data_IF_734306755647
#
_entry.id   IF_734306755647
#
_cell.length_a   1.000
_cell.length_b   1.000
_cell.length_c   1.000
_cell.angle_alpha   90.00
_cell.angle_beta   90.00
_cell.angle_gamma   90.00
#
_symmetry.space_group_name_H-M   'P 1'
#
loop_
_entity.id
_entity.type
_entity.pdbx_description
1 polymer ?
#
# COMPACT_ATOMS: atom_id res chain seq x y z
N UNK A 1 -8.92 -4.96 -12.61
CA UNK A 1 -7.82 -5.48 -13.20
C UNK A 1 -6.89 -4.48 -14.25
N UNK A 2 -7.33 -3.81 -15.26
CA UNK A 2 -6.52 -2.34 -15.83
C UNK A 2 -5.84 -1.64 -14.98
N UNK A 3 -5.97 -1.29 -13.66
CA UNK A 3 -5.51 -0.16 -12.80
C UNK A 3 -4.71 -1.08 -12.01
N UNK A 4 -4.54 -2.31 -11.87
CA UNK A 4 -3.61 -3.11 -11.19
C UNK A 4 -2.09 -3.58 -12.20
N UNK A 5 -2.59 -3.82 -13.55
CA UNK A 5 -1.30 -3.98 -14.57
C UNK A 5 -0.90 -2.76 -14.72
N UNK A 6 -1.94 -1.33 -14.95
CA UNK A 6 -0.88 -0.07 -15.27
C UNK A 6 -0.25 0.58 -13.73
N UNK A 7 -0.33 0.23 -12.57
CA UNK A 7 0.51 0.33 -11.83
C UNK A 7 1.53 -0.51 -11.36
N UNK A 8 1.64 -2.10 -12.08
CA UNK A 8 2.69 -2.72 -12.03
C UNK A 8 3.63 -2.38 -13.20
N UNK A 9 3.12 -1.91 -14.20
CA UNK A 9 4.17 -1.63 -15.31
C UNK A 9 4.60 -0.19 -15.07
N UNK A 10 3.97 0.52 -14.31
CA UNK A 10 4.78 1.47 -14.08
C UNK A 10 6.12 2.11 -13.40
N UNK A 11 5.94 1.13 -12.34
CA UNK A 11 6.95 0.57 -11.12
C UNK A 11 8.14 -0.14 -12.10
N UNK A 12 8.12 -1.12 -12.99
CA UNK A 12 9.03 -1.51 -13.71
C UNK A 12 9.38 -0.65 -14.49
N UNK A 13 8.77 0.20 -15.02
CA UNK A 13 9.32 1.04 -15.88
C UNK A 13 10.38 2.43 -15.29
N UNK A 14 9.64 2.87 -13.73
CA UNK A 14 10.45 3.58 -13.07
C UNK A 14 12.33 2.94 -12.36
N UNK A 15 11.75 1.82 -12.10
CA UNK A 15 13.03 1.03 -11.67
C UNK A 15 13.77 1.07 -13.08
N UNK A 16 13.91 0.94 -13.89
CA UNK A 16 14.68 1.07 -15.17
C UNK A 16 15.05 2.28 -15.88
N UNK A 17 14.06 3.10 -15.55
CA UNK A 17 14.49 4.41 -15.95
C UNK A 17 15.04 5.14 -15.33
N UNK A 18 14.92 4.84 -13.76
CA UNK A 18 15.91 6.07 -12.90
C UNK A 18 17.40 5.42 -12.17
N UNK A 19 17.70 6.65 -12.30
CA UNK A 19 19.89 6.32 -12.42
C UNK A 19 19.83 6.09 -10.66
N UNK A 20 20.73 5.54 -10.60
CA UNK A 20 20.80 5.03 -9.47
C UNK A 20 21.77 6.54 -8.18
N UNK A 21 21.56 7.53 -9.04
CA UNK A 21 22.61 8.86 -7.80
C UNK A 21 21.06 9.35 -7.29
N UNK A 22 21.20 9.67 -6.40
CA UNK A 22 20.22 10.27 -5.45
C UNK A 22 19.95 12.01 -6.29
N UNK A 23 19.13 12.12 -6.45
CA UNK A 23 18.77 13.80 -7.17
C UNK A 23 19.17 14.70 -5.72
N UNK A 24 19.20 16.11 -5.99
CA UNK A 24 19.70 17.23 -5.14
C UNK A 24 18.31 17.52 -4.99
N UNK A 25 17.25 16.92 -4.22
CA UNK A 25 15.88 17.82 -4.35
C UNK A 25 15.85 18.78 -3.74
N UNK A 26 15.37 19.98 -3.87
CA UNK A 26 14.95 20.84 -2.70
C UNK A 26 14.57 20.29 -1.23
N UNK A 27 13.28 19.37 -1.31
CA UNK A 27 12.55 18.78 -0.31
C UNK A 27 13.59 18.40 0.72
N UNK A 28 14.43 17.45 -0.11
CA UNK A 28 15.11 16.30 0.79
C UNK A 28 16.15 17.35 1.60
N UNK A 29 16.67 18.28 0.63
CA UNK A 29 17.24 19.46 1.58
C UNK A 29 16.99 20.30 2.75
N UNK A 30 15.35 20.31 3.20
CA UNK A 30 14.98 20.92 3.99
C UNK A 30 14.37 19.93 5.09
N UNK A 31 14.15 19.02 4.44
CA UNK A 31 13.55 17.91 5.69
C UNK A 31 14.34 16.68 5.66
N UNK A 32 14.80 16.70 6.82
CA UNK A 32 16.23 15.51 7.20
C UNK A 32 14.92 14.31 7.03
N UNK A 33 15.60 12.92 6.83
CA UNK A 33 14.81 11.36 6.29
C UNK A 33 14.26 11.35 7.59
N UNK A 34 13.15 11.02 7.93
CA UNK A 34 12.38 10.15 9.02
C UNK A 34 12.42 8.98 9.07
N UNK A 35 13.28 8.50 10.17
CA UNK A 35 12.73 6.93 9.59
C UNK A 35 11.53 6.43 10.55
N UNK A 36 10.87 7.41 11.31
CA UNK A 36 10.05 6.93 12.13
C UNK A 36 8.28 6.86 11.05
N UNK A 37 8.79 7.82 10.05
CA UNK A 37 7.18 7.70 9.22
C UNK A 37 7.02 6.42 8.68
N UNK A 38 7.89 5.69 8.02
CA UNK A 38 7.49 4.66 7.52
C UNK A 38 6.83 3.70 8.18
N UNK A 39 6.96 3.56 9.74
CA UNK A 39 6.41 2.32 10.39
C UNK A 39 4.89 3.05 11.40
N UNK A 40 5.06 4.63 11.10
CA UNK A 40 3.56 5.14 11.54
C UNK A 40 2.81 4.86 10.28
N UNK A 41 2.95 5.28 8.94
CA UNK A 41 2.47 4.58 7.81
C UNK A 41 2.08 3.45 7.49
N UNK A 42 2.53 2.11 8.41
CA UNK A 42 2.29 1.21 8.08
C UNK A 42 1.26 0.90 9.11
N UNK A 43 1.01 1.96 10.17
CA UNK A 43 0.03 1.62 11.11
C UNK A 43 -1.35 2.16 10.93
N UNK A 44 -1.24 3.17 10.12
CA UNK A 44 -2.08 4.08 10.20
C UNK A 44 -3.09 3.67 8.32
N UNK A 45 -2.59 2.45 7.75
CA UNK A 45 -2.65 2.40 6.67
C UNK A 45 -3.58 1.27 7.28
N UNK A 46 -3.02 -0.02 8.02
CA UNK A 46 -4.01 -0.92 8.57
C UNK A 46 -5.02 -0.80 9.06
N UNK A 47 -5.16 0.35 10.12
CA UNK A 47 -6.01 0.93 10.76
C UNK A 47 -7.42 1.72 10.15
N UNK A 48 -6.89 2.41 9.15
CA UNK A 48 -7.81 3.10 8.03
C UNK A 48 -8.51 1.49 6.99
N UNK A 49 -7.63 0.74 6.56
CA UNK A 49 -8.22 -0.01 6.59
C UNK A 49 -9.37 -1.07 7.51
N UNK A 50 -9.42 -1.58 8.66
CA UNK A 50 -10.15 -2.08 9.36
C UNK A 50 -11.58 -1.10 9.38
N UNK A 51 -11.01 0.44 9.76
CA UNK A 51 -12.32 0.98 9.28
C UNK A 51 -13.06 1.36 8.82
N UNK A 52 -12.49 1.15 7.39
CA UNK A 52 -13.50 1.20 6.34
C UNK A 52 -14.14 0.12 5.77
N UNK A 53 -13.30 -1.15 6.37
CA UNK A 53 -14.55 -2.46 6.27
C UNK A 53 -15.62 -2.38 7.12
N UNK A 54 -15.31 -2.19 8.67
CA UNK A 54 -16.04 -1.90 9.64
C UNK A 54 -17.74 -0.79 9.45
N UNK A 55 -17.09 -0.14 8.91
CA UNK A 55 -17.79 0.91 8.31
C UNK A 55 -18.87 0.57 7.39
N UNK A 56 -18.00 -0.07 6.20
CA UNK A 56 -18.88 -1.19 5.07
C UNK A 56 -20.05 -1.85 5.32
N UNK A 57 -19.79 -2.95 6.69
CA UNK A 57 -20.29 -3.64 7.26
C UNK A 57 -21.52 -3.26 7.87
N UNK A 58 -21.60 -1.91 8.94
CA UNK A 58 -22.53 -1.43 9.21
C UNK A 58 -23.43 -0.24 8.80
N UNK A 59 -23.05 -0.57 7.61
CA UNK A 59 -24.09 0.34 6.51
C UNK A 59 -25.51 -0.13 5.83
N UNK A 60 -26.92 0.35 6.43
CA UNK A 60 -27.73 -0.54 6.06
C UNK A 60 -28.03 -0.22 4.65
N UNK A 61 -27.57 0.40 3.50
CA UNK A 61 -27.93 1.23 1.77
C UNK A 61 -26.58 0.36 1.35
N UNK A 62 -26.38 -0.69 0.99
CA UNK A 62 -25.10 -1.62 0.62
C UNK A 62 -24.61 -0.69 -0.60
N UNK A 63 -25.10 -1.18 -1.75
CA UNK A 63 -25.79 -0.72 -2.83
C UNK A 63 -24.48 0.26 -3.06
N UNK A 64 -25.15 1.82 -3.04
CA UNK A 64 -24.93 2.82 -3.14
C UNK A 64 -23.63 3.44 -2.76
N UNK A 65 -23.10 2.22 -1.59
CA UNK A 65 -22.03 2.60 -1.01
C UNK A 65 -20.35 1.95 -1.94
N UNK A 66 -21.24 0.82 -2.30
CA UNK A 66 -19.86 -0.04 -2.76
C UNK A 66 -20.01 0.50 -4.25
N UNK A 67 -20.81 1.11 -4.76
CA UNK A 67 -20.49 1.85 -6.28
C UNK A 67 -19.81 2.77 -6.04
N UNK A 68 -19.32 3.87 -5.12
CA UNK A 68 -18.84 4.65 -5.26
C UNK A 68 -17.21 4.42 -4.48
N UNK A 69 -17.10 3.75 -3.62
CA UNK A 69 -15.97 2.77 -2.76
C UNK A 69 -15.13 2.02 -4.00
N UNK A 70 -15.73 1.24 -5.16
CA UNK A 70 -15.22 1.09 -6.32
C UNK A 70 -14.53 2.08 -7.03
N UNK A 71 -15.33 3.18 -7.70
CA UNK A 71 -15.12 3.77 -8.38
C UNK A 71 -14.05 5.19 -7.60
N UNK A 72 -13.99 5.17 -6.25
CA UNK A 72 -13.13 5.96 -5.71
C UNK A 72 -11.58 4.93 -5.67
N UNK A 73 -12.30 4.00 -5.61
CA UNK A 73 -11.15 2.40 -5.33
C UNK A 73 -9.67 3.01 -6.93
N UNK A 74 -11.15 2.63 -8.06
CA UNK A 74 -10.08 2.82 -9.23
C UNK A 74 -9.47 4.02 -9.70
N UNK A 75 -9.61 5.19 -9.00
CA UNK A 75 -9.48 6.57 -9.21
C UNK A 75 -8.15 6.54 -8.24
N UNK A 76 -8.01 6.44 -7.35
CA UNK A 76 -6.93 6.17 -6.04
C UNK A 76 -5.93 5.53 -6.79
N UNK A 77 -6.29 4.40 -7.39
CA UNK A 77 -5.39 3.69 -7.90
C UNK A 77 -4.46 3.88 -8.91
N UNK A 78 -5.33 4.42 -9.74
CA UNK A 78 -4.81 5.26 -11.29
C UNK A 78 -3.89 6.75 -10.34
N UNK A 79 -4.27 7.32 -9.63
CA UNK A 79 -3.87 8.45 -9.04
C UNK A 79 -2.63 7.89 -8.60
N UNK A 80 -2.26 7.24 -8.18
CA UNK A 80 -1.00 6.12 -7.57
C UNK A 80 -0.26 6.07 -8.65
N UNK A 81 -0.23 5.81 -9.54
CA UNK A 81 0.29 5.10 -10.69
C UNK A 81 1.27 6.47 -11.90
N UNK A 82 0.18 7.73 -11.26
CA UNK A 82 0.35 8.59 -11.86
C UNK A 82 1.64 9.71 -10.86
N UNK A 83 1.02 9.51 -9.68
CA UNK A 83 2.09 10.06 -9.24
C UNK A 83 3.53 9.67 -9.51
N UNK A 84 3.30 8.15 -9.15
CA UNK A 84 4.64 7.43 -9.30
C UNK A 84 5.28 7.62 -10.55
N UNK A 85 4.73 7.72 -11.40
CA UNK A 85 5.31 8.17 -12.84
C UNK A 85 5.71 10.03 -12.84
N UNK A 86 4.78 10.70 -12.15
CA UNK A 86 5.47 12.00 -11.89
C UNK A 86 6.91 12.73 -10.55
N UNK A 87 6.46 11.79 -9.73
CA UNK A 87 7.75 11.67 -8.67
C UNK A 87 8.25 10.90 -8.66
N UNK A 88 9.56 10.93 -9.67
CA UNK A 88 10.85 10.05 -9.62
C UNK A 88 12.04 10.78 -8.43
N UNK A 89 11.26 9.83 -7.02
CA UNK A 89 12.55 10.24 -6.05
C UNK A 89 13.18 9.13 -5.64
N UNK A 90 14.65 8.95 -6.46
CA UNK A 90 15.57 7.91 -6.09
C UNK A 90 15.50 7.84 -4.41
N UNK A 91 15.99 6.97 -4.45
CA UNK A 91 16.40 6.46 -3.04
C UNK A 91 17.48 7.77 -2.12
N UNK A 92 17.01 8.33 -1.40
CA UNK A 92 17.85 9.63 -0.61
C UNK A 92 19.03 8.22 0.28
N UNK A 93 19.37 7.98 0.41
CA UNK A 93 20.15 6.76 1.21
C UNK A 93 21.49 7.29 1.00
N UNK A 94 22.47 7.99 1.71
CA UNK A 94 23.74 8.22 1.78
C UNK A 94 24.88 6.76 2.30
N UNK A 95 23.55 6.16 3.04
CA UNK A 95 24.93 4.60 3.66
C UNK A 95 23.76 3.56 3.29
N UNK A 96 24.63 2.65 2.81
CA UNK A 96 23.44 1.31 2.31
C UNK A 96 23.78 0.49 3.64
N UNK A 97 24.09 0.34 4.69
CA UNK A 97 24.10 -0.48 6.16
C UNK A 97 22.73 -0.43 6.79
N UNK A 98 22.73 1.29 6.68
CA UNK A 98 21.34 1.34 7.89
C UNK A 98 19.85 0.28 7.33
N UNK A 99 19.78 0.71 5.70
CA UNK A 99 18.67 -0.35 5.10
C UNK A 99 18.55 -1.73 5.66
N UNK A 100 20.29 -2.40 5.68
CA UNK A 100 19.95 -3.81 5.95
C UNK A 100 19.74 -3.88 7.24
N UNK A 101 18.70 -4.97 7.12
CA UNK A 101 18.29 -5.20 8.38
C UNK A 101 19.13 -6.34 9.06
N UNK A 102 19.49 -5.95 10.39
CA UNK A 102 20.95 -7.18 10.78
C UNK A 102 20.34 -8.40 10.69
N UNK A 103 21.25 -9.43 10.92
CA UNK A 103 20.60 -10.84 10.91
C UNK A 103 19.85 -10.47 12.08
N UNK A 104 18.24 -10.99 11.92
CA UNK A 104 17.38 -10.80 12.95
C UNK A 104 17.49 -13.16 13.14
N UNK A 105 17.59 -13.13 14.37
CA UNK A 105 17.00 -14.53 14.59
C UNK A 105 16.24 -15.53 13.90
N UNK A 106 16.83 -16.50 13.18
CA UNK A 106 15.41 -17.28 12.20
C UNK A 106 14.29 -17.28 12.96
N UNK A 107 14.01 -17.43 14.17
CA UNK A 107 12.78 -17.55 15.06
C UNK A 107 12.40 -16.35 15.54
N UNK A 108 12.93 -15.42 15.15
CA UNK A 108 11.73 -14.20 15.13
C UNK A 108 11.33 -13.35 13.64
N UNK A 109 12.32 -14.21 12.82
CA UNK A 109 11.53 -13.62 11.55
C UNK A 109 10.42 -14.62 10.94
N UNK A 110 10.24 -15.69 11.00
CA UNK A 110 9.19 -16.56 11.84
C UNK A 110 8.14 -16.33 12.15
N UNK A 111 8.00 -15.59 13.20
CA UNK A 111 6.95 -15.27 14.15
C UNK A 111 6.49 -13.99 13.12
N UNK A 112 7.51 -13.24 12.70
CA UNK A 112 6.97 -11.65 11.99
C UNK A 112 6.08 -11.93 10.88
N UNK A 113 6.51 -13.40 9.97
CA UNK A 113 5.89 -13.79 8.47
C UNK A 113 4.71 -14.70 9.05
N UNK A 114 4.63 -15.24 9.80
CA UNK A 114 3.64 -15.73 10.04
C UNK A 114 2.65 -14.63 10.56
N UNK A 115 2.60 -13.74 11.49
CA UNK A 115 1.52 -12.53 12.14
C UNK A 115 1.25 -12.14 11.20
N UNK A 116 1.75 -11.40 9.92
CA UNK A 116 1.69 -11.15 9.08
C UNK A 116 1.06 -11.52 7.57
N UNK A 117 1.35 -12.97 7.66
CA UNK A 117 0.88 -13.75 6.84
C UNK A 117 -0.88 -14.37 7.12
N UNK A 118 -0.64 -14.22 8.76
CA UNK A 118 -2.29 -14.18 8.69
C UNK A 118 -2.94 -12.87 8.91
N UNK A 119 -2.21 -11.62 9.10
CA UNK A 119 -3.32 -10.25 8.89
C UNK A 119 -3.86 -10.49 7.49
N UNK A 120 -2.95 -10.54 6.10
CA UNK A 120 -2.94 -10.61 5.03
C UNK A 120 -4.21 -11.78 4.71
N UNK A 121 -4.34 -13.09 5.13
CA UNK A 121 -5.12 -13.97 5.21
C UNK A 121 -6.52 -13.41 5.53
N UNK A 122 -6.43 -13.10 7.17
CA UNK A 122 -8.22 -12.65 7.65
C UNK A 122 -8.41 -11.53 6.32
N UNK A 123 -7.50 -9.94 6.39
CA UNK A 123 -8.36 -9.44 5.17
C UNK A 123 -8.65 -9.85 3.89
N UNK A 124 -8.14 -10.86 3.78
CA UNK A 124 -8.45 -11.41 1.81
C UNK A 124 -9.69 -12.09 1.89
N UNK A 125 -9.70 -13.02 3.27
CA UNK A 125 -10.77 -13.92 3.17
C UNK A 125 -12.25 -12.95 3.93
N UNK A 126 -11.90 -11.73 4.34
CA UNK A 126 -13.12 -11.05 4.59
C UNK A 126 -13.21 -10.60 3.66
N UNK A 127 -12.45 -9.94 2.70
CA UNK A 127 -12.78 -9.37 1.41
C UNK A 127 -13.73 -9.92 0.35
N UNK A 128 -13.01 -11.33 0.51
CA UNK A 128 -13.50 -12.24 -0.12
C UNK A 128 -15.19 -12.61 -0.17
N UNK A 129 -15.06 -13.02 0.87
CA UNK A 129 -16.61 -13.06 1.74
C UNK A 129 -17.66 -11.73 1.30
N UNK A 130 -16.79 -10.38 1.72
CA UNK A 130 -17.84 -9.47 1.53
C UNK A 130 -18.10 -9.38 0.05
N UNK A 131 -17.05 -9.10 -0.89
CA UNK A 131 -17.33 -9.30 -2.39
C UNK A 131 -18.38 -10.72 -2.81
N UNK A 132 -18.53 -11.71 -1.91
CA UNK A 132 -19.61 -12.93 -2.65
C UNK A 132 -20.84 -12.48 -2.08
N UNK A 133 -21.21 -11.88 -0.74
CA UNK A 133 -22.36 -11.07 0.17
C UNK A 133 -22.90 -10.24 -0.78
N UNK A 134 -21.75 -9.16 -1.33
CA UNK A 134 -22.03 -8.04 -2.29
C UNK A 134 -22.90 -8.85 -3.75
N UNK A 135 -21.91 -9.41 -4.31
CA UNK A 135 -22.42 -10.49 -5.43
C UNK A 135 -24.13 -10.76 -5.28
N UNK A 136 -24.26 -11.88 -4.64
CA UNK A 136 -25.52 -12.09 -3.82
C UNK A 136 -26.55 -11.21 -3.81
N UNK A 137 -25.97 -9.50 -3.19
CA UNK A 137 -26.94 -9.05 -3.04
C UNK A 137 -27.23 -8.25 -4.47
N UNK A 138 -26.49 -8.29 -5.27
CA UNK A 138 -26.56 -7.43 -6.78
C UNK A 138 -27.96 -8.32 -7.99
N UNK A 139 -27.82 -8.93 -7.21
CA UNK A 139 -28.82 -10.23 -8.00
C UNK A 139 -30.07 -10.49 -7.42
#
# INVERSE_FOLDING_TARGET
>A
MLSAFLNFFLLTVIHDVVPRQPLPDLTFMIIPQQKWAWSVGDVLSTVSSVMAFTVVLLHHERWVVLRRMFLLGAIMYGLRAVVLGVTFLPPSFHDRDEICLSQVNRSAMYGMEIATSTDVHIVYNSCAHFLIVMEDAVT
#
